data_IF_509920880930
#
_entry.id   IF_509920880930
#
_cell.length_a   1.000
_cell.length_b   1.000
_cell.length_c   1.000
_cell.angle_alpha   90.00
_cell.angle_beta   90.00
_cell.angle_gamma   90.00
#
_symmetry.space_group_name_H-M   'P 1'
#
loop_
_entity.id
_entity.type
_entity.pdbx_description
1 polymer ?
#
# COMPACT_ATOMS: atom_id res chain seq x y z
N UNK A 1 56.24 -36.59 35.62
CA UNK A 1 55.22 -36.80 35.19
C UNK A 1 55.12 -35.29 34.80
N UNK A 2 55.62 -34.45 33.71
CA UNK A 2 54.90 -33.03 33.46
C UNK A 2 53.82 -32.62 32.18
N UNK A 3 52.93 -32.46 31.97
CA UNK A 3 51.82 -32.01 30.86
C UNK A 3 52.51 -31.23 30.63
N UNK A 4 52.44 -31.09 29.08
CA UNK A 4 52.98 -30.06 28.53
C UNK A 4 51.66 -29.28 28.12
N UNK A 5 51.67 -27.50 28.21
CA UNK A 5 50.70 -26.91 28.11
C UNK A 5 50.74 -26.74 26.26
N UNK A 6 49.74 -27.19 25.55
CA UNK A 6 49.65 -27.17 24.37
C UNK A 6 48.72 -25.39 23.92
N UNK A 7 49.43 -24.70 23.39
CA UNK A 7 48.73 -23.29 23.47
C UNK A 7 47.95 -23.53 21.87
N UNK A 8 47.24 -23.59 22.23
CA UNK A 8 46.28 -24.01 20.72
C UNK A 8 45.67 -22.30 20.26
N UNK A 9 46.20 -21.54 19.51
CA UNK A 9 46.26 -20.28 18.73
C UNK A 9 44.47 -20.33 17.76
N UNK A 10 43.69 -19.97 18.12
CA UNK A 10 42.35 -19.87 17.54
C UNK A 10 42.41 -18.35 16.57
N UNK A 11 42.78 -19.10 15.48
CA UNK A 11 43.14 -18.06 13.93
C UNK A 11 41.78 -17.53 13.53
N UNK A 12 41.51 -16.31 14.06
CA UNK A 12 40.19 -15.96 13.45
C UNK A 12 40.25 -15.33 12.38
N UNK A 13 39.37 -16.03 11.50
CA UNK A 13 38.85 -15.30 10.13
C UNK A 13 37.85 -14.19 9.92
N UNK A 14 38.13 -12.90 9.36
CA UNK A 14 37.79 -12.10 9.15
C UNK A 14 36.91 -11.78 8.09
N UNK A 15 35.60 -12.97 7.80
CA UNK A 15 35.10 -13.28 6.58
C UNK A 15 33.38 -13.06 6.67
N UNK A 16 32.84 -12.72 7.18
CA UNK A 16 31.63 -12.03 7.00
C UNK A 16 31.12 -11.07 7.38
N UNK A 17 31.75 -9.94 7.05
CA UNK A 17 31.10 -8.67 7.20
C UNK A 17 30.62 -7.92 6.24
N UNK A 18 31.23 -8.05 5.24
CA UNK A 18 31.01 -7.54 3.74
C UNK A 18 29.34 -7.54 2.80
N UNK A 19 28.50 -8.20 3.26
CA UNK A 19 27.36 -8.89 2.76
C UNK A 19 25.83 -7.88 3.16
N UNK A 20 25.95 -7.26 4.07
CA UNK A 20 24.81 -6.53 4.91
C UNK A 20 24.86 -5.17 4.62
N UNK A 21 25.45 -4.10 3.94
CA UNK A 21 25.34 -2.93 3.72
C UNK A 21 24.76 -2.59 2.28
N UNK A 22 24.35 -3.70 1.38
CA UNK A 22 23.63 -3.09 0.19
C UNK A 22 22.26 -3.55 0.18
N UNK A 23 21.77 -4.73 1.10
CA UNK A 23 20.71 -5.28 1.11
C UNK A 23 19.55 -3.98 1.18
N UNK A 24 19.91 -3.00 2.33
CA UNK A 24 18.68 -1.68 2.80
C UNK A 24 18.93 -1.01 1.45
N UNK A 25 19.55 -0.86 0.58
CA UNK A 25 19.34 0.23 -0.28
C UNK A 25 18.69 -0.13 -1.41
N UNK A 26 18.64 -1.42 -1.90
CA UNK A 26 17.90 -2.09 -2.75
C UNK A 26 16.13 -2.70 -2.61
N UNK A 27 16.60 -2.85 -1.10
CA UNK A 27 14.91 -2.96 -0.91
C UNK A 27 14.17 -1.73 -1.33
N UNK A 28 15.08 -0.68 -0.35
CA UNK A 28 14.26 0.78 -0.36
C UNK A 28 13.91 1.27 -2.28
N UNK A 29 15.04 1.12 -2.78
CA UNK A 29 14.80 1.48 -4.19
C UNK A 29 13.26 0.38 -4.73
N UNK A 30 13.37 -0.81 -4.26
CA UNK A 30 12.21 -1.93 -4.93
C UNK A 30 10.96 -1.31 -4.35
N UNK A 31 10.90 -0.54 -3.24
CA UNK A 31 9.69 -0.46 -2.11
C UNK A 31 9.15 1.07 -3.15
N UNK A 32 10.25 1.77 -3.15
CA UNK A 32 9.91 3.01 -4.01
C UNK A 32 8.92 2.59 -5.39
N UNK A 33 9.86 1.93 -6.09
CA UNK A 33 9.37 1.33 -7.75
C UNK A 33 7.60 0.56 -7.74
N UNK A 34 7.86 -0.22 -6.68
CA UNK A 34 6.67 -0.88 -6.49
C UNK A 34 5.43 0.45 -6.08
N UNK A 35 5.90 0.86 -5.30
CA UNK A 35 4.36 2.07 -4.89
C UNK A 35 4.38 3.14 -6.02
N UNK A 36 5.53 3.75 -7.13
CA UNK A 36 5.30 4.46 -8.37
C UNK A 36 4.49 3.59 -9.07
N UNK A 37 4.77 2.20 -9.22
CA UNK A 37 3.87 1.16 -9.90
C UNK A 37 2.51 1.09 -9.76
N UNK A 38 2.36 1.00 -8.45
CA UNK A 38 0.75 1.27 -7.97
C UNK A 38 0.22 2.37 -7.88
N UNK A 39 1.07 3.61 -8.05
CA UNK A 39 -0.02 4.98 -8.38
C UNK A 39 -0.21 4.88 -9.99
N UNK A 40 0.85 4.09 -10.75
CA UNK A 40 0.17 4.39 -12.24
C UNK A 40 -1.04 3.27 -12.35
N UNK A 41 -0.71 2.06 -11.76
CA UNK A 41 -1.52 1.27 -12.09
C UNK A 41 -3.22 1.65 -11.54
N UNK A 42 -3.17 2.56 -10.15
CA UNK A 42 -4.51 3.09 -10.09
C UNK A 42 -4.85 4.45 -11.04
N UNK A 43 -3.88 4.75 -11.35
CA UNK A 43 -4.43 6.51 -12.58
C UNK A 43 -4.83 5.82 -13.70
N UNK A 44 -4.42 4.08 -14.21
CA UNK A 44 -5.41 3.69 -15.37
C UNK A 44 -6.48 3.40 -15.03
N UNK A 45 -6.78 2.82 -13.72
CA UNK A 45 -8.17 1.97 -13.23
C UNK A 45 -9.06 3.29 -13.38
N UNK A 46 -8.79 4.00 -13.07
CA UNK A 46 -9.31 5.34 -12.35
C UNK A 46 -9.71 6.21 -14.04
N UNK A 47 -8.77 6.31 -14.55
CA UNK A 47 -9.20 7.15 -15.72
C UNK A 47 -9.66 5.77 -16.85
N UNK A 48 -10.24 4.65 -16.81
CA UNK A 48 -10.61 3.78 -17.40
C UNK A 48 -12.32 4.19 -18.00
N UNK A 49 -12.36 4.08 -19.34
CA UNK A 49 -13.35 4.90 -20.13
C UNK A 49 -14.07 3.11 -20.85
N UNK A 50 -15.53 3.62 -20.47
CA UNK A 50 -15.31 1.95 -21.44
C UNK A 50 -15.54 1.84 -22.95
N UNK A 51 -15.86 3.79 -23.46
CA UNK A 51 -15.56 3.43 -24.94
C UNK A 51 -13.95 3.77 -25.56
N UNK A 52 -13.07 3.38 -24.68
CA UNK A 52 -11.47 2.98 -25.22
C UNK A 52 -11.46 1.65 -25.77
N UNK A 53 -12.87 0.77 -25.04
CA UNK A 53 -12.78 -0.80 -25.53
C UNK A 53 -12.31 -1.40 -26.87
N UNK A 54 -12.68 -0.30 -27.82
CA UNK A 54 -12.03 -1.03 -29.00
C UNK A 54 -10.48 -0.99 -29.56
N UNK A 55 -10.09 -0.04 -28.56
CA UNK A 55 -8.77 0.31 -28.48
C UNK A 55 -8.05 -0.86 -27.66
N UNK A 56 -8.77 -1.32 -26.61
CA UNK A 56 -8.26 -2.26 -25.76
C UNK A 56 -7.96 -3.96 -25.75
N UNK A 57 -8.55 -4.51 -27.41
CA UNK A 57 -8.31 -5.02 -28.24
C UNK A 57 -6.76 -6.07 -28.34
N UNK A 58 -5.74 -5.23 -28.41
CA UNK A 58 -4.68 -4.99 -28.90
C UNK A 58 -3.55 -6.12 -27.99
N UNK A 59 -3.36 -6.94 -28.06
CA UNK A 59 -2.39 -7.51 -27.28
C UNK A 59 -1.00 -6.38 -26.84
N UNK A 60 -0.09 -7.26 -25.71
CA UNK A 60 0.20 -6.84 -25.05
C UNK A 60 1.55 -6.83 -26.09
N UNK A 61 1.46 -7.58 -27.00
CA UNK A 61 3.02 -7.71 -27.88
C UNK A 61 3.00 -6.82 -29.43
N UNK A 62 1.63 -6.37 -29.42
CA UNK A 62 1.56 -5.60 -30.33
C UNK A 62 1.57 -4.28 -29.81
N UNK A 63 1.61 -3.85 -28.47
CA UNK A 63 2.31 -2.46 -28.30
C UNK A 63 3.61 -1.55 -28.44
N UNK A 64 4.48 -3.27 -28.83
CA UNK A 64 5.72 -2.54 -29.55
C UNK A 64 5.86 -2.30 -30.87
N UNK A 65 4.87 -2.83 -31.70
CA UNK A 65 4.30 -1.87 -32.82
C UNK A 65 4.37 -0.33 -32.55
N UNK A 66 4.30 0.02 -31.51
CA UNK A 66 3.85 1.62 -31.80
C UNK A 66 5.35 1.88 -31.93
N UNK A 67 6.33 1.81 -31.44
CA UNK A 67 7.85 2.12 -31.38
C UNK A 67 8.35 2.08 -33.20
N UNK A 68 7.83 1.12 -33.94
CA UNK A 68 7.89 0.47 -35.36
C UNK A 68 7.22 1.42 -36.07
N UNK A 69 6.18 2.16 -35.70
CA UNK A 69 5.06 2.92 -36.43
C UNK A 69 4.28 2.86 -36.87
N UNK A 70 3.58 1.65 -36.55
CA UNK A 70 2.11 0.93 -37.20
C UNK A 70 1.40 1.84 -36.83
N UNK A 71 0.64 2.44 -38.42
CA UNK A 71 -0.75 3.44 -38.48
C UNK A 71 -1.54 3.13 -37.34
N UNK A 72 -1.94 1.67 -37.25
CA UNK A 72 -3.43 0.96 -36.96
C UNK A 72 -3.04 1.53 -35.07
N UNK A 73 -2.15 1.18 -34.72
CA UNK A 73 -1.64 1.05 -33.61
C UNK A 73 -0.87 2.87 -33.30
N UNK A 74 -0.80 3.78 -33.88
CA UNK A 74 -0.64 4.93 -33.41
C UNK A 74 -2.01 5.49 -33.78
N UNK A 75 -2.90 5.21 -34.65
CA UNK A 75 -4.20 6.03 -34.74
C UNK A 75 -5.12 5.64 -33.28
N UNK A 76 -4.81 4.55 -32.84
CA UNK A 76 -5.49 3.71 -31.32
C UNK A 76 -4.91 4.69 -30.21
N UNK A 77 -3.79 4.95 -30.39
CA UNK A 77 -2.65 5.77 -29.33
C UNK A 77 -3.83 7.32 -29.23
N UNK A 78 -3.57 7.58 -30.45
CA UNK A 78 -4.60 9.03 -30.32
C UNK A 78 -5.71 9.06 -30.21
N UNK A 79 -6.56 7.94 -30.15
CA UNK A 79 -8.04 8.18 -29.51
C UNK A 79 -8.04 7.94 -28.07
N UNK A 80 -6.92 7.13 -27.64
CA UNK A 80 -7.20 6.81 -25.96
C UNK A 80 -7.10 7.80 -24.97
N UNK A 81 -8.58 7.68 -23.69
CA UNK A 81 -8.82 8.83 -23.84
C UNK A 81 -7.80 8.52 -21.93
N UNK A 82 -7.64 7.11 -21.53
CA UNK A 82 -6.66 7.10 -20.41
C UNK A 82 -5.97 7.49 -20.02
N UNK A 83 -5.42 8.40 -18.80
CA UNK A 83 -4.51 9.50 -18.95
C UNK A 83 -2.99 8.66 -18.93
N UNK A 84 -2.72 7.68 -18.64
CA UNK A 84 -1.68 6.84 -19.16
C UNK A 84 -1.82 6.25 -20.83
N UNK A 85 -2.67 6.94 -21.66
CA UNK A 85 -2.85 6.66 -23.11
C UNK A 85 -3.10 5.44 -23.11
N UNK A 86 -2.81 4.89 -24.43
CA UNK A 86 -3.11 3.28 -24.80
C UNK A 86 -2.46 2.32 -23.91
N UNK A 87 -1.46 2.19 -23.44
CA UNK A 87 -1.23 1.22 -22.16
C UNK A 87 -1.65 1.44 -21.01
N UNK A 88 -2.37 2.49 -20.76
CA UNK A 88 -3.11 2.70 -19.43
C UNK A 88 -4.29 1.36 -19.91
N UNK A 89 -5.15 2.34 -20.89
CA UNK A 89 -6.15 1.38 -20.90
C UNK A 89 -6.30 -0.13 -20.91
N UNK A 90 -5.34 -0.42 -22.01
CA UNK A 90 -4.60 -1.93 -22.10
C UNK A 90 -4.64 -2.56 -20.73
N UNK A 91 -4.21 -1.80 -19.97
CA UNK A 91 -4.12 -2.49 -18.34
C UNK A 91 -5.02 -2.79 -17.56
N UNK A 92 -5.56 -1.27 -18.07
CA UNK A 92 -7.51 -1.18 -16.76
C UNK A 92 -8.08 -2.29 -17.35
N UNK A 93 -8.52 -2.50 -18.88
CA UNK A 93 -9.45 -3.08 -19.12
C UNK A 93 -8.98 -4.58 -18.75
N UNK A 94 -7.89 -5.11 -19.22
CA UNK A 94 -7.49 -6.56 -18.75
C UNK A 94 -7.45 -6.92 -17.09
N UNK A 95 -6.99 -5.66 -16.32
CA UNK A 95 -7.25 -5.70 -15.19
C UNK A 95 -8.60 -6.11 -14.33
N UNK A 96 -9.64 -5.26 -14.84
CA UNK A 96 -11.12 -5.34 -14.68
C UNK A 96 -11.69 -6.33 -14.86
N UNK A 97 -11.44 -6.48 -16.79
CA UNK A 97 -12.66 -8.06 -16.98
C UNK A 97 -12.05 -9.15 -17.17
N UNK A 98 -10.66 -9.44 -17.48
CA UNK A 98 -9.85 -11.01 -17.17
C UNK A 98 -9.65 -11.06 -15.51
N UNK A 99 -9.91 -10.35 -14.88
CA UNK A 99 -9.45 -11.08 -13.30
C UNK A 99 -10.61 -10.68 -13.05
N UNK A 100 -10.51 -10.12 -11.57
CA UNK A 100 -11.69 -9.80 -10.78
C UNK A 100 -12.81 -9.34 -10.55
N UNK A 101 -12.74 -8.16 -11.97
CA UNK A 101 -13.90 -7.05 -11.64
C UNK A 101 -13.28 -6.06 -11.06
N UNK A 102 -14.27 -4.68 -11.17
CA UNK A 102 -14.32 -3.79 -10.23
C UNK A 102 -13.09 -3.96 -8.86
N UNK A 103 -13.14 -5.60 -8.04
CA UNK A 103 -12.53 -5.78 -7.11
C UNK A 103 -11.11 -5.40 -7.15
N UNK A 104 -10.70 -5.32 -8.84
CA UNK A 104 -8.95 -5.27 -8.93
C UNK A 104 -8.41 -3.45 -8.31
N UNK A 105 -9.26 -2.96 -7.61
CA UNK A 105 -8.88 -1.43 -7.57
C UNK A 105 -7.82 -1.59 -5.46
N UNK A 106 -8.23 -3.41 -5.04
CA UNK A 106 -7.44 -3.51 -3.89
C UNK A 106 -6.12 -3.99 -4.42
N UNK A 107 -5.92 -4.17 -5.56
CA UNK A 107 -4.18 -4.32 -6.15
C UNK A 107 -3.47 -3.31 -5.72
N UNK A 108 -3.79 -1.92 -6.55
CA UNK A 108 -2.72 -1.10 -6.25
C UNK A 108 -2.44 -0.49 -4.79
N UNK A 109 -3.69 -0.97 -4.14
CA UNK A 109 -3.99 -0.30 -2.67
C UNK A 109 -3.00 -1.32 -1.69
N UNK A 110 -2.75 -2.57 -2.21
CA UNK A 110 -1.98 -3.95 -1.73
C UNK A 110 -0.46 -3.64 -2.01
N UNK A 111 -0.21 -2.71 -3.21
CA UNK A 111 1.28 -2.85 -3.43
C UNK A 111 1.67 -1.38 -2.75
N UNK A 112 0.46 -0.68 -2.44
CA UNK A 112 1.41 0.53 -1.78
C UNK A 112 1.44 -0.18 -0.30
N UNK A 113 0.66 -0.77 0.47
CA UNK A 113 1.08 -0.92 1.61
C UNK A 113 1.76 -1.96 2.13
N UNK A 114 2.23 -2.87 0.85
CA UNK A 114 3.12 -3.78 0.62
C UNK A 114 4.73 -2.98 0.39
N UNK A 115 4.99 -1.86 0.02
CA UNK A 115 6.07 -0.64 -0.50
C UNK A 115 6.11 0.00 0.82
N UNK A 116 5.29 0.61 1.40
CA UNK A 116 5.44 0.98 2.63
C UNK A 116 5.66 0.28 3.73
N UNK A 117 5.54 -1.23 3.91
CA UNK A 117 5.95 -2.13 5.02
C UNK A 117 7.11 -2.67 4.98
N UNK A 118 7.89 -2.90 3.46
CA UNK A 118 9.25 -2.72 3.44
C UNK A 118 10.24 -1.50 3.86
N UNK A 119 9.96 -0.19 3.23
CA UNK A 119 10.46 0.32 4.04
C UNK A 119 10.43 0.32 5.53
N UNK A 120 9.39 0.13 6.03
CA UNK A 120 9.34 -0.10 7.34
C UNK A 120 10.09 -0.96 8.41
N UNK A 121 10.30 -2.17 7.49
CA UNK A 121 10.97 -3.14 7.58
C UNK A 121 10.25 -4.10 8.92
N UNK A 122 8.24 -3.90 8.36
CA UNK A 122 7.48 -4.19 9.26
C UNK A 122 7.25 -5.98 9.18
N UNK A 123 6.97 -6.26 10.39
CA UNK A 123 6.38 -7.44 10.66
C UNK A 123 5.94 -8.59 8.54
N UNK A 124 6.45 -9.00 8.35
CA UNK A 124 6.42 -9.93 6.97
C UNK A 124 4.94 -10.89 7.34
N UNK A 125 4.77 -11.33 8.53
CA UNK A 125 3.40 -12.15 8.11
C UNK A 125 2.30 -11.36 8.45
N UNK A 126 2.82 -10.04 9.51
CA UNK A 126 1.43 -9.05 9.34
C UNK A 126 0.96 -8.45 8.29
N UNK A 127 2.29 -8.52 7.31
CA UNK A 127 1.93 -7.70 6.14
C UNK A 127 0.96 -8.73 5.43
N UNK A 128 1.84 -10.06 5.20
CA UNK A 128 1.20 -11.38 4.25
C UNK A 128 -0.65 -11.37 4.97
N UNK A 129 -0.37 -11.40 6.15
CA UNK A 129 -2.40 -11.74 6.42
C UNK A 129 -2.66 -10.19 6.20
N UNK A 130 -2.53 -8.98 6.24
CA UNK A 130 -3.45 -8.28 5.27
C UNK A 130 -3.74 -8.46 3.99
N UNK A 131 -2.64 -8.28 3.46
CA UNK A 131 -2.78 -9.18 1.84
C UNK A 131 -3.25 -10.51 1.52
N UNK A 132 -3.60 -11.28 1.89
CA UNK A 132 -4.13 -12.77 2.04
C UNK A 132 -5.51 -12.12 1.76
N UNK A 133 -6.21 -11.48 3.73
CA UNK A 133 -7.41 -11.22 3.91
C UNK A 133 -7.99 -10.21 3.07
N UNK A 134 -7.19 -9.22 2.44
CA UNK A 134 -7.47 -8.27 1.26
C UNK A 134 -7.55 -9.28 -0.40
N UNK A 135 -7.10 -10.27 -0.47
CA UNK A 135 -6.87 -11.05 -1.97
C UNK A 135 -8.41 -11.69 -1.62
N UNK A 136 -8.59 -12.59 -0.71
CA UNK A 136 -9.92 -13.38 -0.10
C UNK A 136 -11.14 -12.74 -0.30
N UNK A 137 -11.09 -11.24 0.45
CA UNK A 137 -12.37 -10.36 0.04
C UNK A 137 -12.28 -10.04 -0.77
N UNK A 138 -11.62 -9.47 -1.55
CA UNK A 138 -11.56 -9.00 -3.29
C UNK A 138 -12.04 -10.12 -4.05
N UNK A 139 -11.65 -11.50 -3.62
CA UNK A 139 -12.34 -12.85 -4.81
C UNK A 139 -13.21 -12.86 -4.48
N UNK A 140 -13.97 -12.70 -3.12
CA UNK A 140 -15.27 -13.63 -2.15
C UNK A 140 -16.39 -12.14 -2.78
N UNK A 141 -16.08 -10.77 -3.05
CA UNK A 141 -17.08 -10.15 -3.35
C UNK A 141 -17.04 -10.23 -5.03
N UNK A 142 -15.97 -9.78 -5.58
CA UNK A 142 -16.09 -10.52 -7.16
C UNK A 142 -16.97 -11.63 -7.34
N UNK A 143 -16.96 -12.59 -6.59
CA UNK A 143 -17.16 -13.50 -6.87
C UNK A 143 -19.41 -13.77 -6.16
N UNK A 144 -19.74 -13.04 -5.47
CA UNK A 144 -20.43 -12.43 -5.02
C UNK A 144 -21.57 -11.78 -6.33
N UNK A 145 -20.61 -10.51 -6.70
CA UNK A 145 -20.98 -9.94 -7.91
C UNK A 145 -21.60 -11.07 -8.68
N UNK A 146 -20.48 -11.95 -9.37
CA UNK A 146 -20.86 -12.90 -10.30
C UNK A 146 -22.39 -13.90 -9.53
N UNK A 147 -22.56 -14.45 -8.66
CA UNK A 147 -23.91 -14.90 -7.93
C UNK A 147 -24.69 -13.84 -8.69
N UNK A 148 -25.17 -12.49 -8.07
CA UNK A 148 -25.62 -11.82 -8.18
C UNK A 148 -26.08 -11.78 -9.62
N UNK A 149 -25.29 -11.75 -10.64
CA UNK A 149 -25.68 -11.73 -12.11
C UNK A 149 -26.29 -13.13 -12.49
N UNK A 150 -26.14 -14.13 -11.49
CA UNK A 150 -26.90 -15.41 -12.14
C UNK A 150 -28.15 -15.52 -11.60
N UNK A 151 -28.21 -14.60 -10.54
CA UNK A 151 -29.79 -14.72 -10.00
C UNK A 151 -30.61 -13.56 -10.23
N UNK A 152 -30.46 -12.49 -10.44
CA UNK A 152 -30.93 -11.23 -11.34
C UNK A 152 -31.19 -11.17 -12.66
N UNK A 153 -30.60 -12.20 -13.23
CA UNK A 153 -30.07 -12.07 -14.75
C UNK A 153 -29.32 -11.07 -15.48
N UNK A 154 -28.54 -11.96 -16.33
CA UNK A 154 -27.03 -11.27 -16.94
C UNK A 154 -26.84 -10.12 -17.56
N UNK A 155 -28.41 -9.53 -17.67
CA UNK A 155 -28.40 -7.97 -18.47
C UNK A 155 -28.43 -6.75 -17.06
N UNK A 156 -28.75 -7.30 -16.07
CA UNK A 156 -28.52 -6.02 -14.66
C UNK A 156 -27.61 -5.44 -14.10
N UNK A 157 -26.26 -6.86 -14.75
CA UNK A 157 -24.98 -6.37 -14.16
C UNK A 157 -23.68 -7.01 -14.71
N UNK A 158 -23.34 -5.92 -15.64
CA UNK A 158 -22.06 -6.05 -16.55
C UNK A 158 -21.55 -6.78 -16.13
N UNK A 159 -20.32 -7.40 -16.95
CA UNK A 159 -19.13 -8.68 -16.51
C UNK A 159 -18.20 -7.92 -15.86
N UNK A 160 -18.09 -6.35 -15.87
CA UNK A 160 -16.93 -5.91 -15.40
C UNK A 160 -16.95 -5.67 -13.62
N UNK A 161 -18.47 -5.87 -13.05
CA UNK A 161 -18.42 -6.34 -11.97
C UNK A 161 -18.00 -7.17 -11.02
N UNK A 162 -18.36 -8.63 -11.83
CA UNK A 162 -17.43 -9.59 -11.34
C UNK A 162 -16.30 -10.19 -11.58
N UNK A 163 -16.01 -10.21 -12.68
CA UNK A 163 -15.16 -9.77 -13.80
C UNK A 163 -14.81 -11.60 -14.35
N UNK A 164 -14.10 -12.39 -14.81
CA UNK A 164 -14.23 -13.87 -15.72
C UNK A 164 -14.17 -14.45 -14.29
N UNK A 165 -13.22 -14.42 -13.31
CA UNK A 165 -12.97 -14.79 -12.18
C UNK A 165 -14.12 -15.08 -11.42
N UNK A 166 -14.59 -13.91 -11.08
CA UNK A 166 -15.76 -13.85 -10.19
C UNK A 166 -16.86 -14.95 -10.79
N UNK A 167 -17.70 -14.80 -12.36
CA UNK A 167 -18.69 -15.31 -12.87
C UNK A 167 -18.47 -16.53 -13.00
N UNK A 168 -16.89 -17.05 -12.90
CA UNK A 168 -16.41 -18.43 -13.43
C UNK A 168 -16.80 -19.13 -11.92
N UNK A 169 -16.35 -18.89 -10.84
CA UNK A 169 -16.07 -19.43 -9.29
C UNK A 169 -17.91 -19.26 -9.41
N UNK A 170 -18.35 -18.26 -9.02
CA UNK A 170 -19.86 -18.15 -9.46
C UNK A 170 -20.57 -19.15 -9.75
N UNK A 171 -20.33 -19.80 -11.42
CA UNK A 171 -20.72 -20.13 -11.99
C UNK A 171 -20.61 -22.04 -11.25
N UNK A 172 -19.64 -22.23 -10.65
CA UNK A 172 -19.30 -23.65 -9.62
C UNK A 172 -20.28 -23.77 -8.88
N UNK A 173 -19.89 -22.34 -7.77
CA UNK A 173 -20.75 -23.07 -6.64
C UNK A 173 -22.56 -22.83 -7.20
N UNK A 174 -22.95 -22.06 -8.16
CA UNK A 174 -24.09 -22.03 -8.63
C UNK A 174 -24.66 -23.84 -8.73
N UNK A 175 -23.72 -24.35 -9.78
CA UNK A 175 -23.69 -25.70 -9.82
C UNK A 175 -23.63 -26.82 -9.14
N UNK A 176 -23.05 -26.46 -8.14
CA UNK A 176 -22.49 -27.38 -6.80
C UNK A 176 -23.77 -27.19 -5.40
N UNK A 177 -24.29 -26.16 -5.21
CA UNK A 177 -24.38 -25.92 -3.89
C UNK A 177 -26.04 -25.11 -4.70
N UNK A 178 -26.41 -25.20 -5.57
CA UNK A 178 -27.56 -24.14 -6.14
C UNK A 178 -27.59 -22.82 -6.10
N UNK A 179 -28.39 -21.67 -6.45
CA UNK A 179 -27.97 -20.20 -6.66
C UNK A 179 -27.89 -20.04 -5.01
N UNK A 180 -29.03 -20.21 -4.48
CA UNK A 180 -29.48 -20.11 -2.94
C UNK A 180 -27.96 -20.22 -1.77
N UNK A 181 -28.11 -21.97 -2.35
CA UNK A 181 -26.84 -22.58 -1.35
C UNK A 181 -25.51 -21.78 -1.19
N UNK A 182 -25.46 -21.56 -2.85
CA UNK A 182 -23.69 -20.37 -2.94
C UNK A 182 -24.18 -19.33 -2.52
N UNK A 183 -25.02 -18.50 -2.98
CA UNK A 183 -25.16 -17.23 -2.10
C UNK A 183 -24.82 -17.02 -0.68
N UNK A 184 -25.57 -17.95 0.04
CA UNK A 184 -25.44 -18.23 1.87
C UNK A 184 -24.26 -18.35 1.67
N UNK A 185 -22.70 -19.62 1.75
CA UNK A 185 -21.85 -20.13 1.53
C UNK A 185 -21.17 -18.15 1.20
N UNK A 186 -20.84 -17.67 -0.10
CA UNK A 186 -20.92 -16.38 0.05
C UNK A 186 -20.48 -15.34 0.89
N UNK A 187 -21.73 -15.12 1.31
CA UNK A 187 -22.24 -14.45 2.52
C UNK A 187 -21.40 -14.56 3.55
N UNK A 188 -21.00 -16.17 4.21
CA UNK A 188 -20.17 -16.62 5.09
C UNK A 188 -19.19 -16.51 5.00
N UNK A 189 -18.36 -16.51 3.92
CA UNK A 189 -17.12 -16.39 3.52
C UNK A 189 -16.90 -14.72 3.86
N UNK A 190 -17.98 -14.20 3.36
CA UNK A 190 -17.63 -12.23 3.42
C UNK A 190 -17.44 -12.09 5.00
N UNK A 191 -18.64 -12.69 6.00
CA UNK A 191 -18.47 -12.57 6.83
C UNK A 191 -17.36 -12.39 7.48
N UNK A 192 -16.65 -13.86 8.05
CA UNK A 192 -15.88 -14.28 8.51
C UNK A 192 -14.71 -13.57 8.30
N UNK A 193 -14.16 -13.24 6.66
CA UNK A 193 -13.22 -12.52 5.88
C UNK A 193 -13.38 -11.02 6.73
N UNK A 194 -14.29 -10.89 6.69
CA UNK A 194 -14.65 -9.08 7.43
C UNK A 194 -13.95 -9.11 8.71
N UNK A 195 -14.51 -10.07 9.76
CA UNK A 195 -14.71 -10.67 11.06
C UNK A 195 -12.54 -10.79 10.93
N UNK A 196 -12.15 -11.68 10.36
CA UNK A 196 -10.79 -11.79 10.83
C UNK A 196 -9.98 -10.72 10.54
N UNK A 197 -10.19 -9.92 9.59
CA UNK A 197 -9.78 -8.91 8.87
C UNK A 197 -9.85 -7.13 9.82
N UNK A 198 -10.69 -7.70 10.61
CA UNK A 198 -10.92 -6.16 11.71
C UNK A 198 -10.07 -6.80 12.52
N UNK A 199 -10.07 -7.95 13.58
CA UNK A 199 -9.22 -8.63 14.56
C UNK A 199 -7.99 -8.05 13.79
N UNK A 200 -7.02 -8.39 12.82
CA UNK A 200 -5.75 -7.92 12.27
C UNK A 200 -6.07 -6.53 12.85
N UNK A 201 -6.95 -5.81 12.13
CA UNK A 201 -6.82 -4.04 12.20
C UNK A 201 -6.96 -3.83 13.46
N UNK A 202 -7.11 -4.19 14.22
CA UNK A 202 -7.09 -3.66 15.79
C UNK A 202 -6.02 -3.78 16.42
N UNK A 203 -5.31 -5.34 15.81
CA UNK A 203 -4.01 -5.33 16.75
C UNK A 203 -2.99 -4.30 16.13
N UNK A 204 -3.11 -3.95 14.31
CA UNK A 204 -2.51 -3.07 13.72
C UNK A 204 -1.97 -1.81 14.02
N UNK A 205 -3.49 -1.52 13.90
CA UNK A 205 -3.70 -0.06 14.34
C UNK A 205 -4.12 1.06 15.67
N UNK A 206 -4.11 -0.65 16.67
CA UNK A 206 -3.90 0.58 18.21
C UNK A 206 -2.34 1.01 18.35
N UNK A 207 -1.56 0.11 17.97
CA UNK A 207 -0.05 0.42 18.23
C UNK A 207 0.25 1.98 17.15
N UNK A 208 -0.51 1.89 16.10
CA UNK A 208 0.28 3.41 15.06
C UNK A 208 -0.54 4.58 16.18
N UNK A 209 -1.90 4.73 16.30
CA UNK A 209 -2.26 5.54 16.85
C UNK A 209 -2.02 5.90 18.12
N UNK A 210 -1.74 4.82 18.69
CA UNK A 210 -0.81 5.52 19.89
C UNK A 210 0.34 6.34 19.73
N UNK A 211 1.35 5.86 18.87
CA UNK A 211 2.07 6.51 19.63
C UNK A 211 2.58 7.78 18.03
N UNK A 212 1.46 7.72 17.08
CA UNK A 212 1.18 9.48 16.70
C UNK A 212 0.66 10.31 17.57
N UNK A 213 0.18 9.88 18.62
CA UNK A 213 -0.83 10.90 19.81
C UNK A 213 0.30 11.27 20.86
N UNK A 214 0.77 10.05 20.81
CA UNK A 214 2.01 10.65 22.23
C UNK A 214 3.53 11.59 21.35
N UNK A 215 3.27 10.99 20.32
CA UNK A 215 4.29 11.98 19.87
C UNK A 215 3.78 13.82 19.54
N UNK A 216 2.61 13.49 19.22
CA UNK A 216 1.88 14.70 18.94
C UNK A 216 1.46 15.56 20.37
N UNK A 217 1.65 15.19 21.29
CA UNK A 217 1.23 15.70 22.90
C UNK A 217 2.79 16.22 23.13
N UNK A 218 3.81 14.95 23.01
CA UNK A 218 4.97 15.69 23.10
C UNK A 218 5.51 17.23 22.64
N UNK A 219 5.24 17.03 21.03
CA UNK A 219 5.62 17.79 20.17
C UNK A 219 4.75 19.02 20.77
N UNK A 220 3.45 19.26 20.98
CA UNK A 220 2.92 20.17 21.53
C UNK A 220 3.05 21.36 23.03
N UNK A 221 3.20 20.14 23.88
CA UNK A 221 3.83 20.46 25.18
C UNK A 221 5.29 21.30 25.46
N UNK A 222 6.48 20.31 24.57
CA UNK A 222 7.49 21.04 24.23
C UNK A 222 7.66 22.55 23.72
N UNK A 223 6.65 22.82 22.49
CA UNK A 223 6.22 24.11 22.50
C UNK A 223 5.65 25.02 23.46
N UNK A 224 4.73 24.55 24.23
CA UNK A 224 4.25 25.44 25.41
C UNK A 224 5.56 25.76 26.49
N UNK A 225 6.48 24.42 26.91
CA UNK A 225 7.44 25.16 27.73
C UNK A 225 8.70 25.70 27.39
N UNK A 226 8.89 25.40 25.82
CA UNK A 226 9.92 26.52 25.28
C UNK A 226 9.40 28.02 25.33
N UNK A 227 8.52 28.09 25.20
CA UNK A 227 7.80 29.95 25.40
C UNK A 227 7.44 30.13 26.78
N UNK A 228 7.76 29.26 27.73
CA UNK A 228 7.44 29.65 29.26
C UNK A 228 8.88 30.29 29.62
N UNK A 229 9.94 29.12 29.18
CA UNK A 229 11.68 29.52 29.61
C UNK A 229 12.16 30.85 29.32
N UNK A 230 11.31 31.09 27.36
CA UNK A 230 11.70 33.01 27.14
C UNK A 230 11.36 33.84 27.97
N UNK A 231 10.37 33.27 28.16
CA UNK A 231 9.40 34.92 29.01
C UNK A 231 10.10 34.52 30.56
N UNK A 232 10.79 34.14 31.51
CA UNK A 232 11.63 33.36 32.22
C UNK A 232 12.66 34.43 32.38
N UNK A 233 13.92 33.76 31.39
CA UNK A 233 14.99 34.21 31.09
C UNK A 233 15.19 35.78 30.68
N UNK A 234 13.74 36.19 29.79
CA UNK A 234 13.88 38.19 29.66
C UNK A 234 13.53 38.51 30.87
N UNK A 235 12.70 37.74 31.82
CA UNK A 235 12.52 38.74 33.12
C UNK A 235 13.60 38.80 33.90
N UNK A 236 14.03 38.00 34.07
CA UNK A 236 15.82 37.54 34.97
C UNK A 236 16.92 38.60 34.06
N UNK A 237 16.68 38.55 33.17
CA UNK A 237 17.89 40.21 32.12
C UNK A 237 17.39 40.96 32.91
N UNK A 238 16.01 41.44 32.78
CA UNK A 238 15.44 42.45 32.85
C UNK A 238 15.63 43.07 34.26
N UNK A 239 15.95 42.06 35.29
CA UNK A 239 15.99 42.35 36.57
C UNK A 239 17.44 42.70 36.67
N UNK A 240 17.88 41.89 36.28
CA UNK A 240 20.08 41.77 36.49
C UNK A 240 19.73 42.95 35.90
N UNK A 241 19.33 43.38 34.62
CA UNK A 241 19.97 45.04 33.74
C UNK A 241 19.32 46.17 34.50
N UNK A 242 18.17 46.04 35.09
CA UNK A 242 17.53 47.27 36.35
C UNK A 242 18.34 47.05 37.62
N UNK A 243 18.75 45.93 38.15
CA UNK A 243 19.73 45.91 39.58
C UNK A 243 21.05 46.89 38.71
N UNK A 244 21.76 46.65 37.85
CA UNK A 244 22.95 47.07 37.47
C UNK A 244 22.72 48.27 36.98
N UNK A 245 22.19 48.89 36.57
CA UNK A 245 21.75 50.07 36.27
C UNK A 245 21.32 51.43 37.82
N UNK A 246 20.76 50.79 38.62
CA UNK A 246 20.61 51.24 39.98
C UNK A 246 22.16 51.15 40.91
N UNK A 247 22.63 50.53 40.49
CA UNK A 247 23.59 50.21 41.18
C UNK A 247 25.09 51.37 40.36
N UNK A 248 24.77 51.35 39.06
CA UNK A 248 25.85 52.61 38.64
C UNK A 248 24.96 54.14 39.18
N UNK A 249 23.69 54.43 38.87
CA UNK A 249 23.38 55.32 39.46
C UNK A 249 23.47 55.75 40.45
N UNK A 250 23.89 54.91 41.71
CA UNK A 250 24.27 55.50 43.17
C UNK A 250 25.87 55.72 43.23
N UNK A 251 26.87 55.22 42.67
CA UNK A 251 28.37 55.79 42.57
C UNK A 251 28.84 56.84 41.22
N UNK A 252 27.81 57.81 41.45
CA UNK A 252 28.43 58.94 40.82
C UNK A 252 27.87 60.01 41.73
N UNK A 253 29.19 60.56 41.86
CA UNK A 253 29.52 61.35 43.18
C UNK A 253 28.72 62.91 42.47
#
# INVERSE_FOLDING_TARGET
>A
MTPQARVHNEVAHPGRRAAKHSSGRQTTVIAVLMMAAALLILLALISHDPADEANADIRIVDLIKVFTGDPIVKAKADTARNWLGLIGSIISDFLIKSTIGYSVFCLPFLMIVGGLSMLRKADFNKVLAIINYTLVGALLISTSFGMARLILGGDALGMEWSGVAGDFLSTILAQLLGRAGGAILLFTGLFITLVLAIDLDLRATAGRVRNGYLRLLDWLNRRRDAWRDSRKAKKEMEDLSNQGLASVRISKP
#
